data_IF_768067500764
#
_entry.id   IF_768067500764
#
_cell.length_a   1.000
_cell.length_b   1.000
_cell.length_c   1.000
_cell.angle_alpha   90.00
_cell.angle_beta   90.00
_cell.angle_gamma   90.00
#
_symmetry.space_group_name_H-M   'P 1'
#
loop_
_entity.id
_entity.type
_entity.pdbx_description
1 polymer ?
#
# COMPACT_ATOMS: atom_id res chain seq x y z
N UNK A 1 21.03 84.22 1.12
CA UNK A 1 21.64 82.66 1.87
C UNK A 1 21.34 81.77 1.15
N UNK A 2 21.87 80.51 0.70
CA UNK A 2 21.42 79.34 0.08
C UNK A 2 20.18 78.96 -0.93
N UNK A 3 20.96 78.99 -2.05
CA UNK A 3 19.69 77.91 -3.09
C UNK A 3 20.39 76.58 -3.50
N UNK A 4 20.30 75.94 -2.73
CA UNK A 4 20.95 74.07 -2.78
C UNK A 4 20.43 73.92 -4.19
N UNK A 5 21.73 73.77 -5.39
CA UNK A 5 21.71 73.05 -6.52
C UNK A 5 21.83 71.67 -6.33
N UNK A 6 20.84 71.33 -6.39
CA UNK A 6 20.51 69.36 -6.39
C UNK A 6 21.23 68.79 -7.49
N UNK A 7 22.42 68.58 -8.09
CA UNK A 7 22.78 67.41 -9.11
C UNK A 7 22.09 66.18 -8.54
N UNK A 8 21.23 65.58 -10.11
CA UNK A 8 20.64 64.53 -9.95
C UNK A 8 21.74 63.90 -10.85
N UNK A 9 22.41 62.58 -10.47
CA UNK A 9 23.43 61.13 -10.82
C UNK A 9 22.67 60.79 -11.22
N UNK A 10 22.35 60.53 -12.74
CA UNK A 10 21.60 59.29 -13.25
C UNK A 10 22.44 58.34 -13.22
N UNK A 11 22.05 57.44 -12.34
CA UNK A 11 22.14 55.74 -12.24
C UNK A 11 21.98 54.94 -13.27
N UNK A 12 22.12 54.63 -14.35
CA UNK A 12 21.66 53.40 -15.07
C UNK A 12 22.09 52.38 -14.30
N UNK A 13 20.91 52.37 -14.30
CA UNK A 13 20.55 50.89 -13.50
C UNK A 13 20.79 49.85 -15.17
N UNK A 14 21.89 48.76 -15.69
CA UNK A 14 22.09 48.17 -16.41
C UNK A 14 21.47 46.42 -15.90
N UNK A 15 20.21 47.05 -16.58
CA UNK A 15 19.11 45.68 -16.16
C UNK A 15 20.21 44.36 -17.00
N UNK A 16 20.44 43.77 -15.70
CA UNK A 16 20.57 42.07 -15.89
C UNK A 16 19.63 41.43 -15.43
N UNK A 17 19.45 41.15 -16.94
CA UNK A 17 18.08 39.73 -17.01
C UNK A 17 18.72 39.08 -16.27
N UNK A 18 17.83 38.46 -14.98
CA UNK A 18 17.84 37.23 -14.58
C UNK A 18 17.76 36.07 -15.45
N UNK A 19 19.15 35.40 -15.64
CA UNK A 19 18.95 34.66 -16.85
C UNK A 19 18.21 33.31 -15.78
N UNK A 20 16.81 33.08 -16.18
CA UNK A 20 16.14 31.84 -15.62
C UNK A 20 16.66 30.53 -15.59
N UNK A 21 17.04 29.52 -15.20
CA UNK A 21 17.09 28.06 -15.50
C UNK A 21 16.24 27.56 -16.75
N UNK A 22 17.29 27.69 -17.58
CA UNK A 22 16.42 26.71 -18.49
C UNK A 22 15.28 25.61 -18.39
N UNK A 23 14.08 25.18 -18.34
CA UNK A 23 13.55 24.15 -18.12
C UNK A 23 13.76 22.86 -18.38
N UNK A 24 13.70 21.89 -17.55
CA UNK A 24 14.56 20.79 -17.63
C UNK A 24 13.56 19.88 -18.46
N UNK A 25 12.54 19.89 -18.72
CA UNK A 25 11.79 19.12 -19.80
C UNK A 25 11.15 19.86 -20.69
N UNK A 26 10.90 20.83 -20.74
CA UNK A 26 10.60 21.37 -21.85
C UNK A 26 8.42 20.66 -22.28
N UNK A 27 7.91 20.50 -21.00
CA UNK A 27 6.79 20.20 -20.66
C UNK A 27 5.64 20.92 -20.86
N UNK A 28 4.58 20.73 -21.16
CA UNK A 28 3.69 21.40 -21.00
C UNK A 28 2.51 21.18 -19.48
N UNK A 29 1.46 21.89 -19.60
CA UNK A 29 0.59 21.39 -18.31
C UNK A 29 -0.57 20.01 -19.00
N UNK A 30 -1.05 18.94 -18.74
CA UNK A 30 -1.33 17.82 -19.06
C UNK A 30 -3.03 17.76 -18.79
N UNK A 31 -3.78 17.23 -19.71
CA UNK A 31 -5.19 17.14 -19.79
C UNK A 31 -5.16 15.01 -19.40
N UNK A 32 -4.46 14.74 -19.63
CA UNK A 32 -4.47 12.86 -19.19
C UNK A 32 -4.96 12.55 -17.98
N UNK A 33 -6.06 12.22 -18.00
CA UNK A 33 -6.79 12.23 -15.99
C UNK A 33 -6.22 10.52 -15.99
N UNK A 34 -5.93 9.37 -16.19
CA UNK A 34 -5.44 8.73 -15.79
C UNK A 34 -4.21 9.06 -15.01
N UNK A 35 -3.61 10.11 -15.53
CA UNK A 35 -2.19 10.24 -15.01
C UNK A 35 -2.67 11.12 -12.89
N UNK A 36 -1.92 10.16 -11.96
CA UNK A 36 -2.26 10.77 -10.97
C UNK A 36 -1.27 10.87 -9.71
N UNK A 37 -1.20 11.12 -9.09
CA UNK A 37 0.18 11.85 -8.22
C UNK A 37 0.10 10.51 -6.71
N UNK A 38 1.08 10.23 -6.53
CA UNK A 38 1.06 9.52 -5.50
C UNK A 38 1.83 10.66 -4.02
N UNK A 39 0.76 10.70 -3.35
CA UNK A 39 1.12 12.28 -1.83
C UNK A 39 0.98 12.18 -0.64
N UNK A 40 2.09 12.37 0.48
CA UNK A 40 1.38 12.41 1.63
C UNK A 40 0.95 14.14 1.72
N UNK A 41 -0.34 14.22 2.11
CA UNK A 41 -1.31 15.61 2.02
C UNK A 41 -0.90 16.15 0.67
N UNK A 42 0.32 17.32 1.07
CA UNK A 42 0.39 18.03 -0.52
C UNK A 42 1.89 17.96 -1.19
N UNK A 43 2.30 16.58 -0.54
CA UNK A 43 3.72 16.31 -0.65
C UNK A 43 4.00 15.38 -1.74
N UNK A 44 4.19 15.75 -2.51
CA UNK A 44 4.19 14.63 -4.03
C UNK A 44 5.88 13.86 -3.46
N UNK A 45 5.09 12.79 -3.58
CA UNK A 45 6.12 11.48 -3.41
C UNK A 45 6.79 11.10 -5.17
N UNK A 46 5.37 10.17 -5.86
CA UNK A 46 5.28 9.94 -7.68
C UNK A 46 4.36 10.27 -8.04
N UNK A 47 4.28 9.35 -9.34
CA UNK A 47 3.50 9.72 -10.01
C UNK A 47 2.81 8.24 -10.27
N UNK A 48 1.82 8.10 -11.21
CA UNK A 48 1.18 6.93 -11.57
C UNK A 48 0.13 7.42 -12.53
N UNK A 49 -0.17 5.99 -13.16
CA UNK A 49 -1.13 5.72 -14.29
C UNK A 49 -2.39 4.58 -13.96
N UNK A 50 -3.10 5.21 -14.19
CA UNK A 50 -5.02 4.66 -13.84
C UNK A 50 -5.00 3.53 -14.78
N UNK A 51 -5.18 2.26 -14.03
CA UNK A 51 -5.08 0.64 -15.14
C UNK A 51 -6.51 0.12 -14.64
N UNK A 52 -7.26 0.45 -13.84
CA UNK A 52 -9.02 -0.03 -13.76
C UNK A 52 -9.48 1.17 -12.65
N UNK A 53 -10.68 0.32 -12.18
CA UNK A 53 -11.65 1.56 -11.13
C UNK A 53 -10.91 2.04 -10.05
N UNK A 54 -10.30 1.15 -9.67
CA UNK A 54 -9.63 0.78 -8.55
C UNK A 54 -8.25 0.98 -7.97
N UNK A 55 -7.62 1.06 -9.50
CA UNK A 55 -5.99 0.15 -9.35
C UNK A 55 -5.37 1.41 -10.30
N UNK A 56 -4.02 1.50 -9.67
CA UNK A 56 -2.98 2.44 -10.05
C UNK A 56 -1.73 1.68 -10.91
N UNK A 57 -1.17 2.16 -11.77
CA UNK A 57 0.21 1.34 -12.01
C UNK A 57 1.12 2.65 -11.19
N UNK A 58 2.41 2.07 -10.84
CA UNK A 58 3.55 2.86 -10.33
C UNK A 58 4.61 1.97 -10.06
N UNK A 59 5.90 2.76 -9.74
CA UNK A 59 7.56 2.36 -9.50
C UNK A 59 7.05 1.22 -7.77
N UNK A 60 7.53 0.24 -7.75
CA UNK A 60 7.94 -0.39 -6.46
C UNK A 60 8.90 0.81 -5.30
N UNK A 61 9.85 1.48 -6.25
CA UNK A 61 10.53 2.69 -5.40
C UNK A 61 9.73 3.25 -4.33
N UNK A 62 8.39 3.32 -5.08
CA UNK A 62 8.13 4.71 -4.70
C UNK A 62 7.19 3.98 -3.02
N UNK A 63 7.15 2.68 -2.80
CA UNK A 63 6.21 2.37 -1.98
C UNK A 63 7.30 1.60 -1.08
N UNK A 64 8.30 1.06 -0.80
CA UNK A 64 9.03 -0.11 -0.07
C UNK A 64 9.85 0.78 0.95
N UNK A 65 9.74 2.22 1.21
CA UNK A 65 10.80 2.98 2.26
C UNK A 65 9.71 4.28 2.99
N UNK A 66 8.18 3.89 2.72
CA UNK A 66 7.63 4.96 3.10
C UNK A 66 6.13 4.77 3.29
N UNK A 67 5.68 4.96 4.38
CA UNK A 67 4.26 4.75 4.50
C UNK A 67 3.36 4.71 3.49
N UNK A 68 2.31 4.11 3.18
CA UNK A 68 1.75 4.25 1.98
C UNK A 68 1.11 5.75 1.64
N UNK A 69 1.32 6.24 0.55
CA UNK A 69 0.37 7.47 0.04
C UNK A 69 -0.89 7.47 0.18
N UNK A 70 -1.02 8.22 -0.51
CA UNK A 70 -3.06 8.73 -1.00
C UNK A 70 -2.92 8.90 -2.69
N UNK A 71 -3.61 8.56 -3.42
CA UNK A 71 -3.39 8.65 -4.85
C UNK A 71 -4.57 10.19 -4.80
N UNK A 72 -3.57 10.99 -6.27
CA UNK A 72 -4.46 12.07 -5.88
C UNK A 72 -4.79 12.30 -7.48
N UNK A 73 -6.13 12.52 -7.54
CA UNK A 73 -6.65 12.56 -9.17
C UNK A 73 -6.94 14.26 -8.87
N UNK A 74 -6.67 15.28 -10.28
CA UNK A 74 -6.74 16.39 -10.79
C UNK A 74 -5.58 16.79 -11.09
N UNK A 75 -5.42 17.93 -11.47
CA UNK A 75 -4.51 18.72 -12.08
C UNK A 75 -3.08 19.36 -11.07
N UNK A 76 -3.32 19.30 -9.86
CA UNK A 76 -2.44 19.58 -8.99
C UNK A 76 -2.67 18.73 -7.82
N UNK A 77 -1.64 18.45 -7.26
CA UNK A 77 -1.67 17.64 -5.87
C UNK A 77 -2.49 18.51 -4.82
N UNK A 78 -2.13 19.83 -4.47
CA UNK A 78 -2.49 20.58 -3.49
C UNK A 78 -4.40 21.22 -3.70
N UNK A 79 -4.95 20.97 -4.73
CA UNK A 79 -6.13 20.82 -4.98
C UNK A 79 -7.08 19.39 -5.49
N UNK A 80 -6.46 18.85 -5.52
CA UNK A 80 -6.75 17.06 -6.18
C UNK A 80 -8.01 16.63 -5.09
N UNK A 81 -8.36 14.83 -5.36
CA UNK A 81 -9.20 14.65 -4.70
C UNK A 81 -8.53 13.34 -4.36
N UNK A 82 -8.31 13.17 -3.03
CA UNK A 82 -7.21 12.13 -2.00
C UNK A 82 -8.20 10.93 -2.25
N UNK A 83 -7.18 9.52 -2.76
CA UNK A 83 -8.13 8.68 -2.38
C UNK A 83 -7.12 7.29 -1.62
N UNK A 84 -7.72 6.74 -0.78
CA UNK A 84 -6.95 6.12 0.43
C UNK A 84 -6.17 4.57 -0.14
N UNK A 85 -4.99 4.41 -0.79
CA UNK A 85 -4.55 3.12 -0.65
C UNK A 85 -4.92 2.34 0.80
N UNK A 86 -5.30 1.16 -0.04
CA UNK A 86 -5.53 0.01 0.65
C UNK A 86 -5.11 -1.17 0.42
N UNK A 87 -3.98 -1.02 -0.66
CA UNK A 87 -3.33 -2.07 -0.87
C UNK A 87 -2.32 -1.47 -1.60
N UNK A 88 -1.24 -2.06 -1.59
CA UNK A 88 0.23 -1.75 -2.72
C UNK A 88 0.48 -3.69 -2.98
N UNK A 89 0.75 -4.03 -4.14
CA UNK A 89 1.51 -5.16 -4.84
C UNK A 89 2.71 -4.25 -5.39
N UNK A 90 4.22 -4.95 -4.86
CA UNK A 90 5.09 -4.74 -5.22
C UNK A 90 5.15 -6.08 -6.06
N UNK A 91 6.13 -5.99 -7.12
CA UNK A 91 6.96 -6.72 -7.68
C UNK A 91 7.90 -7.96 -7.11
N UNK A 92 7.48 -9.34 -6.74
CA UNK A 92 8.98 -9.92 -5.84
C UNK A 92 9.63 -10.12 -6.26
N UNK A 93 10.42 -9.88 -7.49
CA UNK A 93 11.23 -9.63 -7.92
C UNK A 93 12.36 -8.03 -8.10
N UNK A 94 11.75 -7.32 -7.24
CA UNK A 94 12.03 -5.86 -7.55
C UNK A 94 13.33 -5.82 -6.51
N UNK A 95 14.48 -5.48 -6.95
CA UNK A 95 15.63 -5.47 -6.48
C UNK A 95 16.33 -3.81 -5.99
N UNK A 96 16.18 -3.00 -5.02
CA UNK A 96 16.43 -1.69 -5.13
C UNK A 96 17.84 -1.47 -5.41
N UNK A 97 18.61 -2.21 -5.56
CA UNK A 97 20.53 -1.82 -5.92
C UNK A 97 20.47 -1.80 -7.27
N UNK A 98 19.74 -2.23 -8.17
CA UNK A 98 19.52 -2.17 -9.32
C UNK A 98 18.31 -1.81 -10.13
N UNK A 99 17.17 -1.32 -9.79
CA UNK A 99 15.98 -1.06 -9.92
C UNK A 99 15.49 -2.19 -11.19
N UNK A 100 15.85 -3.10 -10.71
CA UNK A 100 15.09 -4.02 -11.96
C UNK A 100 13.95 -4.67 -10.88
N UNK A 101 12.70 -5.45 -12.16
CA UNK A 101 11.37 -4.84 -11.79
C UNK A 101 10.81 -3.73 -11.17
N UNK A 102 10.90 -3.02 -11.03
CA UNK A 102 10.59 -1.43 -10.32
C UNK A 102 9.22 -1.11 -11.04
N UNK A 103 8.27 -1.77 -10.50
CA UNK A 103 7.03 -2.03 -10.82
C UNK A 103 5.95 -2.33 -9.36
N UNK A 104 5.18 -1.72 -9.57
CA UNK A 104 4.17 -1.66 -8.45
C UNK A 104 2.53 -1.85 -9.43
N UNK A 105 1.46 -2.40 -8.26
CA UNK A 105 0.38 -1.68 -8.66
C UNK A 105 -0.76 -1.35 -6.78
N UNK A 106 -1.30 0.06 -7.10
CA UNK A 106 -1.71 0.15 -5.91
C UNK A 106 -3.51 0.32 -6.10
N UNK A 107 -4.08 -0.33 -4.64
CA UNK A 107 -5.37 -0.47 -4.53
C UNK A 107 -5.81 0.50 -3.81
N UNK A 108 -6.95 1.35 -4.32
CA UNK A 108 -7.81 2.31 -3.34
C UNK A 108 -9.39 2.24 -3.05
N UNK A 109 -9.86 2.96 -2.05
CA UNK A 109 -10.82 2.55 -1.87
C UNK A 109 -11.95 3.01 -2.18
N UNK A 110 -11.80 3.60 -2.96
CA UNK A 110 -12.96 4.48 -3.92
C UNK A 110 -12.35 4.47 -5.01
N UNK A 111 -13.53 4.79 -6.17
CA UNK A 111 -13.68 4.47 -7.83
C UNK A 111 -13.05 5.82 -7.85
N UNK A 112 -11.60 5.87 -8.94
CA UNK A 112 -10.77 6.81 -9.81
C UNK A 112 -11.84 7.45 -10.91
N UNK A 113 -12.11 8.75 -10.54
CA UNK A 113 -13.29 9.20 -11.86
C UNK A 113 -12.20 9.32 -13.31
N UNK A 114 -10.83 8.84 -13.14
CA UNK A 114 -10.24 9.27 -14.01
C UNK A 114 -10.01 7.63 -14.92
N UNK A 115 -10.59 8.02 -16.73
CA UNK A 115 -11.04 6.92 -17.63
C UNK A 115 -9.49 5.71 -17.40
N UNK A 116 -9.05 4.42 -16.96
CA UNK A 116 -8.11 3.56 -16.97
C UNK A 116 -7.79 3.52 -18.53
N UNK A 117 -6.35 3.50 -18.26
CA UNK A 117 -5.36 3.24 -19.81
C UNK A 117 -5.17 2.25 -19.56
N UNK A 118 -4.83 1.49 -21.08
CA UNK A 118 -4.85 0.41 -21.68
C UNK A 118 -3.06 0.44 -21.07
N UNK A 119 -2.54 -1.08 -20.76
CA UNK A 119 -1.65 -1.36 -20.89
C UNK A 119 -0.50 -2.45 -21.44
N UNK A 120 0.59 -1.96 -22.01
CA UNK A 120 0.73 -3.27 -22.84
C UNK A 120 1.13 -4.26 -22.56
N UNK A 121 0.74 -5.51 -23.31
CA UNK A 121 0.58 -6.86 -22.75
C UNK A 121 1.84 -7.70 -23.83
N UNK A 122 2.05 -7.30 -24.72
CA UNK A 122 3.14 -7.70 -25.52
C UNK A 122 4.03 -6.17 -25.60
N UNK A 123 5.28 -6.00 -26.12
CA UNK A 123 6.47 -5.41 -26.84
C UNK A 123 5.60 -4.54 -28.02
N UNK A 124 5.17 -3.39 -27.60
CA UNK A 124 4.05 -2.68 -29.05
C UNK A 124 5.77 -2.24 -30.11
N UNK A 125 4.91 -2.45 -31.63
CA UNK A 125 6.02 -2.51 -32.90
C UNK A 125 6.24 -0.79 -32.46
N UNK A 126 5.56 0.30 -31.88
CA UNK A 126 6.05 1.50 -31.83
C UNK A 126 7.37 1.88 -30.80
N UNK A 127 7.56 0.79 -30.32
CA UNK A 127 8.79 0.75 -28.65
C UNK A 127 9.85 0.44 -29.70
N UNK A 128 10.70 1.42 -30.53
CA UNK A 128 11.72 1.19 -31.36
C UNK A 128 12.44 2.28 -30.29
N UNK A 129 13.82 2.18 -31.70
CA UNK A 129 15.18 2.91 -30.69
C UNK A 129 15.37 3.71 -32.04
N UNK A 130 14.59 4.75 -31.31
CA UNK A 130 14.66 6.32 -32.53
C UNK A 130 13.37 6.63 -32.51
N UNK A 131 12.65 6.04 -32.09
CA UNK A 131 11.08 6.79 -31.95
C UNK A 131 10.69 7.24 -30.77
N UNK A 132 9.47 8.13 -30.31
CA UNK A 132 9.06 9.09 -29.54
C UNK A 132 7.88 8.18 -28.34
N UNK A 133 8.33 8.55 -27.43
CA UNK A 133 7.10 8.07 -26.83
C UNK A 133 6.69 9.55 -25.70
N UNK A 134 5.28 9.58 -25.35
CA UNK A 134 4.82 10.55 -24.43
C UNK A 134 4.92 10.35 -22.76
N UNK A 135 5.72 10.96 -21.99
CA UNK A 135 6.33 11.04 -20.50
C UNK A 135 5.32 11.69 -19.98
N UNK A 136 4.55 11.40 -18.89
CA UNK A 136 3.24 12.09 -17.98
C UNK A 136 4.03 11.75 -16.53
N UNK A 137 3.37 13.11 -16.00
CA UNK A 137 3.61 12.87 -14.22
C UNK A 137 3.29 14.21 -13.68
N UNK A 138 3.93 14.47 -12.20
CA UNK A 138 3.46 15.36 -11.24
C UNK A 138 4.99 16.24 -11.09
N UNK A 139 6.81 15.72 -11.79
CA UNK A 139 7.71 15.75 -11.41
C UNK A 139 8.26 17.40 -11.64
N UNK A 140 9.37 17.01 -11.54
CA UNK A 140 9.60 18.65 -11.23
C UNK A 140 10.25 19.18 -12.98
N UNK A 141 9.58 21.05 -12.85
CA UNK A 141 10.21 21.16 -14.22
C UNK A 141 11.19 22.16 -14.25
N UNK A 142 11.90 22.31 -13.61
CA UNK A 142 13.35 23.00 -13.28
C UNK A 142 14.02 22.18 -11.94
N UNK A 143 15.58 22.51 -12.00
CA UNK A 143 15.99 21.44 -11.10
C UNK A 143 15.91 22.47 -9.95
N UNK A 144 15.63 21.52 -8.91
CA UNK A 144 15.40 21.98 -7.32
C UNK A 144 14.02 22.67 -7.26
N UNK A 145 12.90 22.34 -8.22
CA UNK A 145 11.49 23.32 -8.46
C UNK A 145 10.66 23.13 -7.34
N UNK A 146 10.41 24.19 -6.27
CA UNK A 146 9.76 24.42 -5.19
C UNK A 146 8.09 24.46 -5.91
N UNK A 147 7.97 24.71 -7.07
CA UNK A 147 6.76 24.68 -7.79
C UNK A 147 5.52 23.92 -7.43
N UNK A 148 4.07 24.13 -7.67
CA UNK A 148 3.38 23.05 -7.36
C UNK A 148 3.31 21.70 -7.85
N UNK A 149 3.46 20.86 -7.47
CA UNK A 149 3.23 19.26 -8.39
C UNK A 149 1.84 19.01 -8.83
N UNK A 150 2.27 19.64 -10.06
CA UNK A 150 0.93 19.62 -11.25
C UNK A 150 1.24 19.14 -12.50
N UNK A 151 -0.14 18.25 -12.92
CA UNK A 151 -0.09 17.34 -13.91
C UNK A 151 0.50 17.59 -15.56
N UNK A 152 1.80 17.14 -15.82
CA UNK A 152 2.57 17.91 -17.14
C UNK A 152 2.48 16.71 -17.79
N UNK A 153 3.32 16.73 -18.98
CA UNK A 153 4.57 15.99 -19.26
C UNK A 153 4.73 16.73 -20.92
N UNK A 154 5.52 15.54 -21.80
CA UNK A 154 6.01 15.57 -23.10
C UNK A 154 6.36 15.08 -23.63
N UNK A 155 7.35 15.10 -24.69
CA UNK A 155 8.10 13.54 -25.77
C UNK A 155 9.45 13.45 -25.36
N UNK A 156 9.83 12.35 -24.93
CA UNK A 156 11.08 11.52 -25.41
C UNK A 156 11.15 10.65 -26.40
N UNK A 157 12.61 10.80 -26.30
CA UNK A 157 13.17 10.08 -27.94
C UNK A 157 13.55 8.56 -26.69
N UNK A 158 13.07 7.44 -27.74
CA UNK A 158 13.62 5.74 -27.45
C UNK A 158 15.20 5.70 -27.85
N UNK A 159 16.11 5.82 -26.64
CA UNK A 159 17.51 5.57 -27.05
C UNK A 159 18.20 4.08 -26.94
N UNK A 160 16.96 3.16 -26.11
CA UNK A 160 17.31 1.86 -25.61
C UNK A 160 16.36 1.20 -25.09
N UNK A 161 16.10 0.07 -25.75
CA UNK A 161 15.22 -1.14 -24.67
C UNK A 161 15.47 -2.31 -24.83
N UNK A 162 15.74 -3.17 -24.03
CA UNK A 162 16.38 -3.78 -22.98
C UNK A 162 15.32 -5.25 -22.66
N UNK A 163 15.42 -5.97 -21.77
CA UNK A 163 14.44 -7.36 -21.86
C UNK A 163 13.77 -6.35 -20.63
N UNK A 164 14.13 -5.63 -19.28
CA UNK A 164 13.47 -4.73 -18.58
C UNK A 164 13.18 -3.16 -18.70
N UNK A 165 13.64 -2.54 -19.54
CA UNK A 165 13.62 -1.21 -19.53
C UNK A 165 13.72 -0.33 -21.23
N UNK A 166 13.38 0.62 -20.97
CA UNK A 166 13.09 1.44 -22.00
C UNK A 166 14.37 2.60 -21.18
N UNK A 167 15.49 3.53 -22.47
CA UNK A 167 16.11 4.19 -22.17
C UNK A 167 15.63 5.08 -23.37
N UNK A 168 15.11 5.90 -22.36
CA UNK A 168 15.21 7.34 -23.45
C UNK A 168 15.63 8.63 -22.87
N UNK A 169 15.70 9.75 -23.86
CA UNK A 169 16.41 11.04 -23.80
C UNK A 169 15.32 12.20 -23.87
N UNK A 170 15.55 13.57 -23.64
CA UNK A 170 14.69 14.63 -24.04
C UNK A 170 14.89 14.76 -25.53
N UNK A 171 12.94 14.94 -25.87
CA UNK A 171 12.82 15.36 -27.56
C UNK A 171 11.44 16.35 -27.37
N UNK A 172 10.71 16.92 -27.02
CA UNK A 172 12.12 17.80 -26.08
C UNK A 172 12.33 17.45 -24.45
N UNK A 173 11.32 16.63 -24.01
CA UNK A 173 11.14 16.19 -22.55
C UNK A 173 11.23 14.96 -22.03
N UNK A 174 11.94 15.00 -20.63
CA UNK A 174 12.12 13.46 -20.08
C UNK A 174 11.60 13.50 -18.84
N UNK A 175 11.61 12.30 -18.12
CA UNK A 175 10.70 12.37 -16.82
C UNK A 175 12.18 12.92 -15.59
N UNK A 176 11.71 13.29 -14.75
CA UNK A 176 12.97 13.89 -13.56
C UNK A 176 11.98 13.01 -11.99
N UNK A 177 12.73 13.97 -11.37
CA UNK A 177 12.38 13.62 -9.54
C UNK A 177 11.00 14.02 -9.69
N UNK A 178 10.00 12.94 -8.52
CA UNK A 178 8.67 12.98 -8.71
C UNK A 178 7.76 12.22 -10.17
N UNK A 179 8.28 12.38 -11.29
CA UNK A 179 8.22 11.33 -12.36
C UNK A 179 7.40 10.01 -12.14
N UNK A 180 8.80 9.52 -11.55
CA UNK A 180 8.96 8.11 -10.87
C UNK A 180 7.47 8.04 -10.71
N UNK A 181 7.38 6.48 -11.01
CA UNK A 181 5.80 6.11 -11.07
C UNK A 181 5.05 6.25 -12.35
N UNK A 182 5.28 7.22 -13.09
CA UNK A 182 4.51 7.82 -13.72
C UNK A 182 4.57 7.02 -15.14
N UNK A 183 3.39 7.22 -16.16
CA UNK A 183 3.44 6.61 -18.00
C UNK A 183 4.25 7.29 -18.33
N UNK A 184 5.05 6.63 -19.47
CA UNK A 184 5.21 6.48 -20.42
C UNK A 184 4.22 5.56 -21.77
N UNK A 185 3.83 6.26 -22.88
CA UNK A 185 2.78 6.16 -23.69
C UNK A 185 3.37 6.10 -25.04
N UNK A 186 3.03 4.98 -25.47
CA UNK A 186 3.49 4.96 -27.17
C UNK A 186 1.62 4.49 -27.85
N UNK A 187 1.23 5.14 -28.55
CA UNK A 187 -0.02 4.81 -29.00
C UNK A 187 -1.01 4.86 -28.11
N UNK A 188 -0.81 5.44 -27.27
CA UNK A 188 -2.16 5.48 -26.24
C UNK A 188 -2.31 4.15 -25.07
N UNK A 189 -0.80 3.42 -25.32
CA UNK A 189 -0.81 2.62 -24.64
C UNK A 189 -0.01 2.94 -22.88
N UNK A 190 -0.05 2.18 -22.09
CA UNK A 190 1.27 2.64 -21.20
C UNK A 190 2.35 1.57 -21.42
N UNK A 191 3.32 1.54 -21.86
CA UNK A 191 4.31 0.99 -22.34
C UNK A 191 5.92 0.77 -21.12
N UNK A 192 5.88 1.85 -20.64
CA UNK A 192 6.65 1.61 -19.02
C UNK A 192 6.23 2.64 -18.39
N UNK A 193 7.00 2.58 -17.25
CA UNK A 193 6.78 3.16 -15.36
C UNK A 193 7.81 4.09 -15.49
N UNK A 194 7.66 5.60 -15.15
CA UNK A 194 9.39 5.52 -14.94
C UNK A 194 10.04 5.43 -13.82
N UNK A 195 11.37 5.39 -13.86
CA UNK A 195 12.11 4.78 -12.56
C UNK A 195 13.05 5.49 -12.08
N UNK A 196 13.86 5.68 -13.08
CA UNK A 196 14.93 6.04 -12.40
C UNK A 196 16.09 6.91 -13.53
N UNK A 197 17.03 7.95 -13.27
CA UNK A 197 17.48 8.87 -14.44
C UNK A 197 18.84 9.58 -14.38
N UNK A 198 19.29 10.19 -14.91
CA UNK A 198 20.68 10.72 -14.57
C UNK A 198 20.43 11.79 -13.27
N UNK A 199 21.00 12.43 -12.28
CA UNK A 199 21.12 13.10 -11.09
C UNK A 199 20.20 14.37 -11.84
N UNK A 200 20.35 14.98 -12.48
CA UNK A 200 20.33 16.24 -13.40
C UNK A 200 18.92 16.20 -14.42
N UNK A 201 18.47 14.71 -14.70
CA UNK A 201 17.23 14.51 -15.60
C UNK A 201 17.60 15.78 -16.85
N UNK A 202 18.74 15.42 -17.44
CA UNK A 202 19.80 15.86 -18.86
C UNK A 202 19.63 14.90 -19.61
N UNK A 203 20.07 13.80 -19.32
CA UNK A 203 21.21 12.65 -20.34
C UNK A 203 19.76 11.22 -20.63
N UNK A 204 19.53 10.88 -19.33
CA UNK A 204 18.66 9.68 -19.75
C UNK A 204 18.14 9.49 -18.37
N UNK A 205 17.03 9.26 -18.94
CA UNK A 205 16.18 8.50 -18.05
C UNK A 205 15.51 7.02 -18.77
N UNK A 206 15.12 6.18 -17.07
CA UNK A 206 14.80 4.27 -17.53
C UNK A 206 13.59 4.32 -16.94
N UNK A 207 12.43 3.43 -17.93
CA UNK A 207 11.11 3.15 -17.68
C UNK A 207 11.32 1.41 -17.39
N UNK A 208 10.56 1.31 -16.43
CA UNK A 208 10.27 -0.45 -16.58
C UNK A 208 9.22 -0.24 -17.81
N UNK A 209 9.59 -1.58 -18.48
CA UNK A 209 8.48 -2.07 -19.26
C UNK A 209 7.25 -2.72 -18.67
N UNK A 210 6.37 -2.14 -19.44
CA UNK A 210 5.08 -3.03 -18.42
C UNK A 210 5.05 -4.26 -18.77
N UNK A 211 5.07 -4.56 -20.38
CA UNK A 211 4.99 -5.71 -20.77
C UNK A 211 5.95 -6.63 -20.52
N UNK A 212 6.73 -6.54 -20.26
CA UNK A 212 7.65 -7.70 -19.55
C UNK A 212 7.29 -7.95 -18.49
N UNK A 213 6.26 -7.38 -17.22
CA UNK A 213 5.42 -7.53 -16.02
C UNK A 213 4.32 -7.44 -15.88
N UNK A 214 3.37 -7.74 -17.93
CA UNK A 214 1.85 -7.91 -17.89
C UNK A 214 1.51 -8.76 -17.42
N UNK A 215 2.18 -10.46 -16.94
CA UNK A 215 1.58 -11.22 -16.10
C UNK A 215 1.17 -11.02 -14.32
N UNK A 216 2.18 -9.91 -13.81
CA UNK A 216 1.95 -9.43 -12.86
C UNK A 216 1.23 -8.54 -12.39
N UNK A 217 1.08 -7.61 -13.76
CA UNK A 217 -0.42 -6.74 -13.53
C UNK A 217 -1.49 -7.68 -13.64
N UNK A 218 -1.65 -8.19 -14.57
CA UNK A 218 -2.69 -9.06 -14.84
C UNK A 218 -3.45 -9.71 -13.52
N UNK A 219 -2.35 -10.21 -12.94
CA UNK A 219 -3.26 -11.15 -11.90
C UNK A 219 -3.28 -10.59 -10.64
N UNK A 220 -2.70 -9.31 -10.46
CA UNK A 220 -3.04 -7.71 -9.60
C UNK A 220 -4.64 -7.77 -9.49
N UNK A 221 -4.75 -7.18 -11.36
CA UNK A 221 -6.03 -6.86 -11.37
C UNK A 221 -7.06 -7.68 -10.96
N UNK A 222 -7.08 -8.88 -11.42
CA UNK A 222 -7.93 -10.05 -11.26
C UNK A 222 -8.24 -10.49 -9.86
N UNK A 223 -6.85 -10.36 -9.13
CA UNK A 223 -7.56 -10.87 -8.03
C UNK A 223 -8.68 -9.52 -7.23
N UNK A 224 -8.28 -8.20 -7.68
CA UNK A 224 -8.76 -6.78 -7.23
C UNK A 224 -9.79 -6.86 -7.72
N UNK A 225 -10.35 -7.83 -8.88
CA UNK A 225 -11.48 -6.79 -9.91
C UNK A 225 -12.63 -7.16 -8.85
N UNK A 226 -13.62 -5.86 -9.50
CA UNK A 226 -15.47 -5.96 -8.80
C UNK A 226 -15.72 -7.16 -9.16
N UNK A 227 -16.36 -7.43 -7.88
CA UNK A 227 -17.16 -8.96 -8.05
C UNK A 227 -16.35 -10.27 -8.21
N UNK A 228 -14.74 -9.98 -7.96
CA UNK A 228 -13.95 -11.16 -8.19
C UNK A 228 -13.63 -11.80 -6.93
N UNK A 229 -13.86 -11.61 -5.99
CA UNK A 229 -13.90 -12.16 -4.31
C UNK A 229 -15.26 -12.98 -4.12
N UNK A 230 -15.05 -13.89 -3.88
CA UNK A 230 -16.06 -14.69 -3.00
C UNK A 230 -16.44 -14.60 -1.80
N UNK A 231 -17.42 -14.77 -1.15
CA UNK A 231 -17.87 -15.02 0.48
C UNK A 231 -16.44 -15.70 1.05
N UNK A 232 -15.70 -14.72 1.95
CA UNK A 232 -14.39 -15.49 2.57
C UNK A 232 -13.23 -14.91 2.00
N UNK A 233 -13.00 -14.85 1.13
CA UNK A 233 -11.97 -14.36 -0.17
C UNK A 233 -11.45 -13.22 0.69
N UNK A 234 -10.21 -12.96 0.33
CA UNK A 234 -9.62 -11.58 0.46
C UNK A 234 -10.17 -10.64 0.17
N UNK A 235 -10.40 -9.42 0.35
CA UNK A 235 -10.61 -7.77 -0.29
C UNK A 235 -10.35 -7.08 -0.02
N UNK A 236 -10.43 -5.86 -0.64
CA UNK A 236 -9.51 -4.69 -0.60
C UNK A 236 -10.70 -3.48 -0.28
N UNK A 237 -11.81 -3.55 -0.91
CA UNK A 237 -13.04 -2.51 -0.80
C UNK A 237 -14.14 -3.37 -1.56
N UNK A 238 -15.44 -2.49 -1.00
CA UNK A 238 -16.91 -3.21 -1.03
C UNK A 238 -17.22 -4.03 -1.98
N UNK A 239 -17.12 -3.41 -3.09
CA UNK A 239 -17.32 -3.66 -4.96
C UNK A 239 -16.34 -4.90 -5.53
N UNK A 240 -14.97 -5.21 -4.13
CA UNK A 240 -14.55 -6.13 -5.24
C UNK A 240 -15.30 -7.45 -4.54
N UNK A 241 -16.26 -7.75 -3.42
CA UNK A 241 -16.51 -8.70 -3.12
C UNK A 241 -18.02 -9.08 -3.69
N UNK A 242 -18.03 -10.52 -4.50
CA UNK A 242 -19.19 -10.63 -5.25
C UNK A 242 -20.38 -10.32 -4.35
N UNK A 243 -20.41 -10.53 -3.47
CA UNK A 243 -21.59 -10.61 -2.35
C UNK A 243 -21.07 -9.80 -0.67
N UNK A 244 -21.88 -8.93 -0.26
CA UNK A 244 -21.47 -8.54 0.97
C UNK A 244 -20.45 -7.42 1.07
N UNK A 245 -20.19 -7.09 2.19
CA UNK A 245 -18.99 -5.70 1.99
C UNK A 245 -17.63 -6.50 2.88
N UNK A 246 -16.57 -5.66 2.12
CA UNK A 246 -15.64 -5.73 2.55
C UNK A 246 -14.81 -5.64 3.88
N UNK A 247 -14.68 -6.84 5.32
CA UNK A 247 -14.70 -6.23 6.25
C UNK A 247 -13.33 -6.52 7.41
N UNK A 248 -13.26 -6.18 8.03
CA UNK A 248 -11.64 -6.23 8.51
C UNK A 248 -11.68 -7.48 9.53
N UNK A 249 -11.30 -8.49 9.73
CA UNK A 249 -10.86 -9.73 10.08
C UNK A 249 -10.91 -9.15 11.80
N UNK A 250 -11.82 -9.85 12.57
CA UNK A 250 -11.81 -8.94 14.35
C UNK A 250 -10.52 -9.47 14.62
N UNK A 251 -9.31 -10.50 14.38
CA UNK A 251 -8.10 -11.07 15.30
C UNK A 251 -7.15 -10.68 14.36
N UNK A 252 -7.58 -10.28 13.32
CA UNK A 252 -6.20 -9.73 12.85
C UNK A 252 -6.79 -8.72 11.70
N UNK A 253 -6.87 -7.04 11.85
CA UNK A 253 -7.37 -6.10 11.47
C UNK A 253 -6.50 -5.51 10.44
N UNK A 254 -5.11 -6.21 9.80
CA UNK A 254 -4.44 -5.96 8.88
C UNK A 254 -5.01 -6.31 7.38
N UNK A 255 -5.90 -7.22 7.54
CA UNK A 255 -6.52 -8.25 6.79
C UNK A 255 -8.04 -8.32 6.87
N UNK A 256 -8.41 -7.77 5.87
CA UNK A 256 -10.02 -7.71 5.26
C UNK A 256 -10.55 -8.93 4.44
N UNK A 257 -12.21 -9.24 4.75
CA UNK A 257 -12.60 -10.58 3.99
C UNK A 257 -14.20 -10.62 3.28
N UNK A 258 -14.43 -11.16 2.20
CA UNK A 258 -15.89 -10.75 1.64
C UNK A 258 -16.55 -11.10 3.04
N UNK A 259 -17.31 -10.44 3.38
CA UNK A 259 -18.50 -11.16 4.49
C UNK A 259 -20.13 -10.58 4.32
N UNK A 260 -20.79 -11.28 3.57
CA UNK A 260 -22.10 -11.28 3.45
C UNK A 260 -23.13 -11.09 4.59
N UNK A 261 -24.09 -10.42 4.89
CA UNK A 261 -24.69 -11.08 5.70
C UNK A 261 -25.86 -12.39 6.15
N UNK A 262 -25.76 -12.55 7.66
CA UNK A 262 -26.07 -13.92 7.46
C UNK A 262 -27.48 -14.02 6.94
N UNK A 263 -27.73 -15.41 6.83
CA UNK A 263 -28.94 -15.48 6.27
C UNK A 263 -29.53 -16.55 7.25
N UNK A 264 -30.87 -16.05 8.24
CA UNK A 264 -31.49 -16.76 9.08
C UNK A 264 -29.91 -17.71 10.51
N UNK A 265 -29.21 -16.80 10.31
CA UNK A 265 -28.22 -17.76 11.24
C UNK A 265 -27.10 -18.58 10.14
N UNK A 266 -27.28 -18.93 9.20
CA UNK A 266 -26.53 -19.80 8.11
C UNK A 266 -25.43 -18.85 7.66
N UNK A 267 -24.64 -19.50 6.90
CA UNK A 267 -23.43 -18.57 6.01
C UNK A 267 -22.87 -19.47 5.17
N UNK A 268 -22.13 -19.18 4.09
CA UNK A 268 -21.38 -20.11 2.92
C UNK A 268 -20.33 -21.03 3.70
N UNK A 269 -20.21 -22.01 2.88
CA UNK A 269 -19.36 -23.21 3.81
C UNK A 269 -18.02 -22.55 3.98
N UNK A 270 -17.09 -23.09 5.32
CA UNK A 270 -16.42 -22.23 6.26
C UNK A 270 -16.78 -20.94 6.88
N UNK A 271 -17.47 -20.28 7.03
CA UNK A 271 -17.78 -19.01 7.87
C UNK A 271 -18.67 -19.39 8.98
N UNK A 272 -18.86 -18.77 9.92
CA UNK A 272 -19.81 -18.59 10.64
C UNK A 272 -20.82 -17.12 10.93
N UNK A 273 -21.72 -17.31 11.29
CA UNK A 273 -22.53 -16.08 11.78
C UNK A 273 -22.35 -15.88 12.94
N UNK A 274 -21.51 -14.40 12.79
CA UNK A 274 -20.73 -13.92 14.18
C UNK A 274 -21.33 -12.45 14.24
N UNK A 275 -21.77 -11.93 15.40
CA UNK A 275 -22.43 -10.73 16.21
C UNK A 275 -21.22 -10.23 16.50
N UNK A 276 -21.05 -8.98 15.72
CA UNK A 276 -19.90 -7.87 16.15
C UNK A 276 -20.26 -7.08 17.09
N UNK A 277 -19.11 -5.77 17.60
CA UNK A 277 -19.55 -5.27 18.94
C UNK A 277 -20.96 -4.29 18.43
N UNK A 278 -20.73 -3.64 17.29
CA UNK A 278 -22.16 -3.27 16.85
C UNK A 278 -23.67 -4.06 16.82
N UNK A 279 -23.64 -5.30 17.35
CA UNK A 279 -24.73 -5.72 16.87
C UNK A 279 -25.03 -6.68 15.22
N UNK A 280 -24.36 -6.19 14.63
CA UNK A 280 -24.46 -6.87 13.13
C UNK A 280 -24.10 -8.38 12.96
N UNK A 281 -24.80 -9.14 12.88
CA UNK A 281 -24.61 -10.19 12.09
C UNK A 281 -23.78 -9.88 10.89
N UNK A 282 -22.97 -10.87 10.55
CA UNK A 282 -22.06 -11.65 9.41
C UNK A 282 -21.40 -12.58 9.18
N UNK A 283 -21.37 -13.28 7.79
CA UNK A 283 -20.52 -14.22 7.88
C UNK A 283 -19.02 -14.06 8.18
N UNK A 284 -17.99 -14.53 8.91
CA UNK A 284 -17.16 -14.38 9.15
C UNK A 284 -16.22 -15.66 9.42
N UNK A 285 -15.06 -15.68 9.34
CA UNK A 285 -14.25 -17.00 9.67
C UNK A 285 -14.29 -16.61 10.90
N UNK A 286 -14.40 -18.22 11.11
CA UNK A 286 -13.45 -18.82 12.56
C UNK A 286 -12.67 -18.07 13.02
N UNK A 287 -12.54 -18.46 14.31
CA UNK A 287 -11.26 -17.97 15.00
C UNK A 287 -10.23 -19.33 15.02
N UNK A 288 -8.69 -19.00 14.72
CA UNK A 288 -8.44 -17.92 14.01
C UNK A 288 -8.38 -17.59 12.28
N UNK A 289 -8.62 -16.34 12.21
CA UNK A 289 -9.07 -15.77 11.00
C UNK A 289 -7.67 -16.82 9.68
N UNK A 290 -7.95 -17.02 8.93
CA UNK A 290 -6.31 -17.02 7.93
C UNK A 290 -5.47 -15.80 7.74
N UNK A 291 -4.33 -16.23 7.84
CA UNK A 291 -3.03 -15.39 8.36
C UNK A 291 -3.19 -14.65 9.39
N UNK A 292 -4.25 -14.37 10.13
CA UNK A 292 -4.15 -13.91 11.55
C UNK A 292 -2.80 -15.16 12.04
N UNK A 293 -2.37 -14.74 12.91
CA UNK A 293 -1.55 -15.11 14.24
C UNK A 293 -1.76 -16.42 14.22
N UNK A 294 -1.68 -17.53 14.53
CA UNK A 294 -1.22 -19.11 14.73
C UNK A 294 -2.30 -19.31 13.68
N UNK A 295 -2.88 -19.06 12.73
CA UNK A 295 -3.64 -19.47 11.81
C UNK A 295 -2.18 -20.53 10.68
N UNK A 296 -2.66 -22.03 10.13
CA UNK A 296 -1.92 -22.44 9.29
C UNK A 296 -1.20 -21.82 7.96
N UNK A 297 -0.36 -22.10 7.95
CA UNK A 297 0.40 -21.32 6.95
C UNK A 297 1.18 -21.89 5.96
N UNK A 298 1.58 -21.51 4.67
CA UNK A 298 2.55 -22.82 3.67
C UNK A 298 3.67 -21.85 3.23
N UNK A 299 3.52 -19.98 3.09
CA UNK A 299 4.70 -19.60 2.38
C UNK A 299 4.07 -17.94 3.76
N UNK A 300 5.24 -17.19 3.81
CA UNK A 300 4.99 -15.89 4.82
C UNK A 300 3.86 -14.86 3.99
N UNK A 301 3.59 -15.30 2.44
CA UNK A 301 2.45 -14.49 1.86
C UNK A 301 1.18 -14.77 2.71
N UNK A 302 1.18 -15.87 3.25
CA UNK A 302 -0.42 -16.58 3.70
C UNK A 302 -0.40 -15.74 5.01
N UNK A 303 0.33 -14.95 5.74
CA UNK A 303 0.63 -14.70 6.90
C UNK A 303 0.15 -12.81 6.75
N UNK A 304 -0.79 -12.35 7.70
CA UNK A 304 -0.85 -10.88 8.02
C UNK A 304 0.90 -10.40 8.33
N UNK A 305 1.54 -10.73 9.07
CA UNK A 305 3.38 -10.43 9.61
C UNK A 305 3.99 -10.91 8.44
N UNK A 306 3.53 -11.22 7.05
CA UNK A 306 5.00 -11.79 6.48
C UNK A 306 5.59 -13.04 7.11
N UNK A 307 5.52 -13.46 7.62
CA UNK A 307 6.03 -14.54 8.40
C UNK A 307 5.17 -15.90 8.89
N UNK A 308 5.75 -16.92 7.79
CA UNK A 308 5.56 -18.43 8.39
C UNK A 308 6.14 -19.01 8.95
N UNK A 309 5.91 -19.48 10.34
CA UNK A 309 6.79 -20.21 10.87
C UNK A 309 6.65 -21.16 12.14
N UNK A 310 7.05 -22.42 11.79
CA UNK A 310 7.09 -23.60 12.44
C UNK A 310 7.62 -23.27 13.89
N UNK A 311 6.95 -23.48 15.42
CA UNK A 311 7.00 -23.42 16.64
C UNK A 311 8.45 -24.91 16.91
N UNK A 312 9.63 -24.61 17.53
CA UNK A 312 10.76 -25.45 17.67
C UNK A 312 10.05 -27.15 17.60
N UNK A 313 9.92 -28.03 17.22
CA UNK A 313 9.78 -29.56 17.48
C UNK A 313 8.14 -30.00 16.81
N UNK A 314 7.80 -28.74 16.53
CA UNK A 314 6.58 -29.03 15.70
C UNK A 314 6.97 -29.06 14.09
N UNK A 315 5.52 -29.40 13.24
CA UNK A 315 5.81 -29.36 11.59
C UNK A 315 4.88 -28.95 11.13
N UNK A 316 4.40 -28.04 11.86
CA UNK A 316 2.99 -27.17 11.00
C UNK A 316 3.59 -26.30 10.90
N UNK A 317 4.00 -24.92 10.27
CA UNK A 317 4.20 -23.48 10.17
C UNK A 317 2.88 -23.05 10.30
N UNK A 318 2.97 -21.70 11.38
CA UNK A 318 1.71 -21.17 11.65
C UNK A 318 2.19 -19.23 11.27
N UNK A 319 1.34 -18.61 11.06
CA UNK A 319 1.70 -17.21 11.02
C UNK A 319 1.75 -16.89 12.58
N UNK A 320 2.97 -16.32 12.50
CA UNK A 320 3.34 -15.49 13.48
C UNK A 320 4.08 -14.15 13.58
N UNK A 321 4.45 -13.64 14.79
CA UNK A 321 4.55 -12.19 14.84
C UNK A 321 5.83 -12.33 15.11
N UNK A 322 6.92 -11.87 14.52
CA UNK A 322 8.14 -11.40 15.25
C UNK A 322 8.37 -11.06 16.26
N UNK A 323 9.43 -11.31 16.95
CA UNK A 323 9.84 -10.72 18.39
C UNK A 323 11.33 -10.65 18.47
N UNK A 324 12.30 -9.86 19.72
CA UNK A 324 13.40 -10.01 19.93
C UNK A 324 13.81 -10.12 21.66
N UNK A 325 14.28 -11.05 21.65
CA UNK A 325 14.05 -11.67 23.25
C UNK A 325 15.53 -10.75 23.72
N UNK A 326 16.18 -10.07 23.12
CA UNK A 326 17.25 -9.10 23.86
C UNK A 326 17.00 -7.63 23.83
N UNK A 327 15.98 -7.33 23.03
CA UNK A 327 15.29 -5.76 22.71
C UNK A 327 13.97 -5.36 23.30
N UNK A 328 14.05 -4.24 24.24
CA UNK A 328 13.32 -3.73 24.51
C UNK A 328 12.06 -3.11 24.15
N UNK A 329 11.12 -3.97 24.02
CA UNK A 329 9.53 -3.17 23.38
C UNK A 329 9.36 -3.79 21.85
N UNK A 330 9.87 -5.14 21.76
CA UNK A 330 9.67 -5.82 20.75
C UNK A 330 8.99 -7.27 21.43
N UNK A 331 7.93 -7.04 22.39
CA UNK A 331 7.60 -8.06 23.40
C UNK A 331 6.56 -8.64 22.59
N UNK A 332 6.15 -9.48 22.68
CA UNK A 332 4.96 -10.87 22.23
C UNK A 332 4.05 -10.01 22.52
N UNK A 333 2.60 -10.00 21.99
CA UNK A 333 1.70 -9.95 22.47
C UNK A 333 0.58 -11.03 23.56
N UNK A 334 -0.03 -10.39 24.52
CA UNK A 334 -1.41 -11.19 25.41
C UNK A 334 -1.10 -12.57 25.32
N UNK A 335 -0.80 -13.62 26.04
CA UNK A 335 -0.72 -14.95 26.31
C UNK A 335 0.13 -15.49 25.16
N UNK A 336 1.12 -14.96 24.50
CA UNK A 336 1.98 -15.47 23.92
C UNK A 336 3.55 -15.38 24.72
N UNK A 337 4.45 -15.89 24.19
CA UNK A 337 6.07 -15.78 24.15
C UNK A 337 6.96 -15.99 23.22
N UNK A 338 8.17 -14.66 23.33
CA UNK A 338 8.79 -15.11 22.57
C UNK A 338 9.98 -16.53 22.33
N UNK A 339 9.98 -17.51 21.29
CA UNK A 339 10.83 -18.14 21.61
C UNK A 339 11.28 -18.75 20.20
N UNK A 340 12.56 -19.11 19.89
CA UNK A 340 12.78 -19.95 18.64
C UNK A 340 11.82 -20.47 17.85
N UNK A 341 11.91 -20.26 16.45
CA UNK A 341 11.05 -21.26 15.69
C UNK A 341 12.07 -22.12 14.81
N UNK A 342 11.73 -23.32 14.04
CA UNK A 342 12.55 -24.69 14.07
C UNK A 342 13.49 -23.79 12.96
N UNK A 343 13.97 -22.58 12.07
CA UNK A 343 14.65 -21.92 11.50
C UNK A 343 15.53 -20.95 12.26
N UNK A 344 15.14 -21.12 13.59
CA UNK A 344 15.99 -20.27 13.97
C UNK A 344 15.19 -18.97 14.53
N UNK A 345 14.42 -18.36 13.93
CA UNK A 345 13.59 -16.95 13.82
C UNK A 345 12.90 -16.81 15.06
N UNK A 346 13.36 -15.74 15.76
CA UNK A 346 12.46 -15.58 16.94
C UNK A 346 11.26 -14.89 16.62
N UNK A 347 10.19 -15.83 16.95
CA UNK A 347 8.44 -15.37 17.00
C UNK A 347 7.93 -15.83 17.99
N UNK A 348 6.36 -15.06 18.00
CA UNK A 348 5.61 -15.43 19.16
C UNK A 348 4.58 -16.51 19.20
N UNK A 349 5.16 -17.22 19.92
CA UNK A 349 3.89 -18.48 20.01
C UNK A 349 3.24 -18.18 21.31
N UNK A 350 2.04 -19.30 21.13
CA UNK A 350 0.82 -19.40 22.17
C UNK A 350 1.63 -19.89 23.56
N UNK A 351 1.60 -19.38 24.65
CA UNK A 351 1.85 -20.15 25.96
C UNK A 351 1.40 -21.49 26.01
N UNK A 352 2.03 -22.39 25.85
CA UNK A 352 1.66 -24.04 26.08
C UNK A 352 0.73 -23.34 28.09
N UNK A 353 -0.18 -23.49 27.90
CA UNK A 353 -1.20 -23.93 29.10
C UNK A 353 -0.76 -25.46 29.46
N UNK A 354 -0.44 -26.09 30.64
CA UNK A 354 -0.42 -27.02 31.10
C UNK A 354 -1.84 -27.70 31.25
N UNK A 355 -1.68 -28.41 30.39
CA UNK A 355 -3.80 -29.22 30.13
C UNK A 355 -4.20 -28.68 31.29
N UNK A 356 -5.29 -27.86 31.49
CA UNK A 356 -5.76 -27.31 32.71
C UNK A 356 -7.56 -26.83 32.06
N UNK A 357 -8.12 -27.05 30.70
CA UNK A 357 -9.90 -26.86 30.25
C UNK A 357 -10.23 -26.82 31.56
N UNK A 358 -11.07 -25.86 31.79
CA UNK A 358 -12.67 -26.64 32.63
C UNK A 358 -13.64 -27.29 31.51
N UNK A 359 -13.31 -28.51 31.42
CA UNK A 359 -14.81 -28.69 30.79
C UNK A 359 -15.69 -28.96 31.93
N UNK A 360 -16.88 -27.97 31.25
CA UNK A 360 -18.14 -28.13 32.19
C UNK A 360 -18.94 -28.77 31.51
N UNK A 361 -19.06 -30.11 32.29
CA UNK A 361 -19.78 -30.87 31.99
C UNK A 361 -21.23 -30.90 32.36
N UNK A 362 -22.38 -31.45 31.15
CA UNK A 362 -23.77 -31.18 32.40
C UNK A 362 -23.84 -31.74 33.56
N UNK A 363 -24.24 -31.80 34.39
CA UNK A 363 -24.47 -32.03 35.52
C UNK A 363 -25.80 -32.49 36.06
N UNK A 364 -26.25 -33.97 35.48
CA UNK A 364 -27.18 -35.02 35.47
C UNK A 364 -28.03 -34.52 37.12
N UNK A 365 -29.62 -34.58 37.27
CA UNK A 365 -30.34 -34.03 38.30
C UNK A 365 -30.11 -35.00 39.43
N UNK A 366 -29.95 -34.38 40.80
CA UNK A 366 -30.72 -34.95 42.00
C UNK A 366 -29.66 -35.85 43.27
N UNK A 367 -29.42 -35.08 44.06
CA UNK A 367 -29.26 -35.16 45.75
C UNK A 367 -29.10 -34.02 46.48
N UNK A 368 -30.63 -34.05 46.80
CA UNK A 368 -31.08 -33.32 48.55
C UNK A 368 -30.11 -33.79 48.96
N UNK A 369 -29.13 -32.80 50.13
CA UNK A 369 -28.83 -33.18 51.07
C UNK A 369 -29.38 -31.80 52.04
N UNK A 370 -29.93 -31.72 52.92
CA UNK A 370 -30.34 -30.67 53.44
C UNK A 370 -29.70 -30.94 55.05
N UNK A 371 -28.89 -29.84 55.74
CA UNK A 371 -28.57 -29.77 57.19
C UNK A 371 -27.47 -28.30 57.18
N UNK A 372 -27.44 -27.22 58.30
CA UNK A 372 -28.19 -27.19 58.97
C UNK A 372 -27.72 -25.28 59.77
N UNK A 373 -28.66 -24.86 59.94
CA UNK A 373 -28.68 -23.44 60.67
C UNK A 373 -27.83 -23.66 61.78
N UNK A 374 -26.90 -22.84 61.45
CA UNK A 374 -25.96 -22.08 62.96
C UNK A 374 -25.58 -20.77 62.53
N UNK A 375 -26.35 -19.83 62.84
CA UNK A 375 -25.91 -18.45 63.22
C UNK A 375 -25.40 -18.49 64.22
N UNK A 376 -23.80 -16.84 64.11
CA UNK A 376 -23.56 -16.70 65.31
C UNK A 376 -23.27 -14.82 64.66
N UNK A 377 -24.05 -14.45 65.33
CA UNK A 377 -23.00 -13.05 65.46
C UNK A 377 -22.13 -12.70 66.37
N UNK A 378 -21.41 -11.69 66.12
CA UNK A 378 -20.32 -10.41 67.06
C UNK A 378 -19.32 -10.13 66.17
N UNK A 379 -19.44 -8.65 65.73
CA UNK A 379 -19.07 -7.25 66.64
C UNK A 379 -17.28 -6.96 66.23
N UNK A 380 -17.35 -6.58 65.73
CA UNK A 380 -15.91 -6.02 65.23
C UNK A 380 -16.10 -4.16 65.72
N UNK A 381 -15.53 -3.81 66.78
CA UNK A 381 -15.08 -2.81 67.63
C UNK A 381 -13.87 -2.59 67.73
N UNK A 382 -13.18 -1.59 67.54
CA UNK A 382 -11.97 -0.63 67.70
C UNK A 382 -10.86 -1.25 68.04
N UNK A 383 -9.64 -0.52 68.04
CA UNK A 383 -9.31 0.79 68.07
C UNK A 383 -8.32 1.26 67.28
N UNK A 384 -7.87 2.62 66.97
CA UNK A 384 -6.65 3.64 66.48
C UNK A 384 -6.25 3.90 68.09
N UNK A 385 -5.17 3.64 67.90
CA UNK A 385 -4.40 4.81 68.86
C UNK A 385 -3.01 4.61 68.99
N UNK A 386 -1.95 5.48 68.18
CA UNK A 386 -0.90 6.31 68.69
C UNK A 386 -0.87 6.76 67.39
#
# INVERSE_FOLDING_TARGET
MSMLRRAAVLVAALGGSASGAAPITGSTPADEDMVVALAHGSTLICSGAIIGPHAVLTAAHCLVDSSLPDVVEGAAVATGTHHRVVAAFVHPDYDADTFDHDIAVVIVDSELAGAPQPFATTLPPGVVVGGTMRVLGYGWTVANDPLPAERRGGTSRIDAVDSLRIRSSAAPSQACEGDSGGPALVDGSVVGVASSGDVNCTQFARHTRVDAHAAFVADVLARTAAGGAKPGDRCWYDANCETGSCVQALDEPRWSFCSPPCDDGACPAGLACIVDGNQEERCRHPWPSPGADRHACNSDEDCASDLCVAPAGESQAVCATRCFSDLPGFDCPVNTVCRDAADGTEACFAIESDAGGCRVAPGDDGALLAFGVIGLTALVVRRRAA
#
